data_IF_104235001876
#
_entry.id   IF_104235001876
#
_cell.length_a   1.000
_cell.length_b   1.000
_cell.length_c   1.000
_cell.angle_alpha   90.00
_cell.angle_beta   90.00
_cell.angle_gamma   90.00
#
_symmetry.space_group_name_H-M   'P 1'
#
loop_
_entity.id
_entity.type
_entity.pdbx_description
1 polymer ?
#
# COMPACT_ATOMS: atom_id res chain seq x y z
N UNK A 1 10.20 47.41 -19.98
CA UNK A 1 9.48 46.42 -20.77
C UNK A 1 10.16 45.14 -19.79
N UNK A 2 11.82 45.13 -18.83
CA UNK A 2 11.99 44.04 -18.88
C UNK A 2 11.60 44.15 -17.10
N UNK A 3 11.17 45.15 -16.41
CA UNK A 3 10.61 45.10 -15.17
C UNK A 3 9.31 44.28 -14.98
N UNK A 4 8.30 44.45 -15.75
CA UNK A 4 7.38 43.93 -15.83
C UNK A 4 6.84 41.83 -16.15
N UNK A 5 8.09 41.34 -16.16
CA UNK A 5 8.54 40.32 -16.69
C UNK A 5 9.11 39.14 -15.32
N UNK A 6 9.80 40.00 -15.02
CA UNK A 6 10.46 39.31 -13.12
C UNK A 6 9.58 39.31 -12.48
N UNK A 7 8.89 40.40 -11.55
CA UNK A 7 7.52 40.22 -11.02
C UNK A 7 6.61 39.59 -10.92
N UNK A 8 5.82 39.08 -12.72
CA UNK A 8 5.12 37.71 -12.72
C UNK A 8 6.15 36.46 -12.58
N UNK A 9 7.51 35.95 -12.77
CA UNK A 9 7.87 35.21 -12.02
C UNK A 9 7.74 34.77 -10.61
N UNK A 10 8.26 35.66 -10.00
CA UNK A 10 8.37 35.50 -8.24
C UNK A 10 6.95 35.33 -7.71
N UNK A 11 5.61 36.00 -7.99
CA UNK A 11 4.85 35.59 -8.06
C UNK A 11 3.78 34.21 -8.18
N UNK A 12 4.71 33.35 -9.39
CA UNK A 12 4.41 32.20 -9.75
C UNK A 12 5.06 31.15 -8.94
N UNK A 13 6.15 31.61 -8.78
CA UNK A 13 7.17 30.89 -7.97
C UNK A 13 6.89 30.29 -6.68
N UNK A 14 6.15 31.27 -5.81
CA UNK A 14 5.52 30.40 -4.30
C UNK A 14 4.75 29.42 -4.53
N UNK A 15 3.26 29.93 -5.42
CA UNK A 15 2.61 28.63 -5.41
C UNK A 15 2.78 27.70 -6.20
N UNK A 16 4.01 27.71 -6.96
CA UNK A 16 4.37 26.31 -8.08
C UNK A 16 5.67 25.70 -6.64
N UNK A 17 5.95 26.30 -6.37
CA UNK A 17 7.09 25.70 -5.07
C UNK A 17 5.68 24.74 -3.69
N UNK A 18 5.03 25.77 -3.61
CA UNK A 18 3.60 24.95 -2.57
C UNK A 18 3.02 23.43 -3.47
N UNK A 19 2.57 23.87 -4.96
CA UNK A 19 2.11 22.68 -5.65
C UNK A 19 2.70 21.44 -5.73
N UNK A 20 4.20 22.11 -5.66
CA UNK A 20 5.34 20.66 -6.17
C UNK A 20 5.70 19.94 -4.45
N UNK A 21 5.61 20.93 -3.51
CA UNK A 21 5.56 20.21 -2.21
C UNK A 21 4.48 19.87 -1.87
N UNK A 22 3.35 20.29 -1.98
CA UNK A 22 1.95 19.09 -2.27
C UNK A 22 2.23 18.31 -2.80
N UNK A 23 2.20 17.74 -4.11
CA UNK A 23 2.25 16.81 -4.65
C UNK A 23 3.19 16.11 -4.49
N UNK A 24 4.51 15.98 -3.71
CA UNK A 24 5.79 15.00 -3.39
C UNK A 24 4.92 14.87 -2.12
N UNK A 25 4.59 15.31 -0.75
CA UNK A 25 3.63 14.55 0.25
C UNK A 25 2.97 14.17 0.13
N UNK A 26 1.67 14.66 -0.76
CA UNK A 26 0.38 13.12 -1.49
C UNK A 26 1.24 12.25 -2.21
N UNK A 27 2.34 11.88 -2.86
CA UNK A 27 3.02 10.82 -3.57
C UNK A 27 3.75 9.96 -2.71
N UNK A 28 3.98 10.70 -1.36
CA UNK A 28 5.04 9.98 -0.75
C UNK A 28 3.90 9.29 0.63
N UNK A 29 2.95 9.89 1.05
CA UNK A 29 1.79 8.79 2.05
C UNK A 29 0.88 8.01 0.83
N UNK A 30 1.42 8.38 -0.52
CA UNK A 30 0.67 6.90 -1.47
C UNK A 30 1.48 5.89 -1.44
N UNK A 31 2.66 6.19 -1.76
CA UNK A 31 3.53 5.10 -2.02
C UNK A 31 3.97 4.47 -0.56
N UNK A 32 3.72 5.14 0.38
CA UNK A 32 3.64 4.46 2.07
C UNK A 32 2.91 3.54 2.19
N UNK A 33 1.20 4.03 1.35
CA UNK A 33 0.20 2.73 1.70
C UNK A 33 0.08 1.92 1.09
N UNK A 34 0.39 2.01 -0.07
CA UNK A 34 0.83 0.73 -1.69
C UNK A 34 1.93 0.20 -0.82
N UNK A 35 2.96 0.49 -0.48
CA UNK A 35 4.17 -0.55 0.25
C UNK A 35 3.94 -0.90 1.48
N UNK A 36 2.84 -0.62 2.52
CA UNK A 36 2.73 -1.19 3.17
C UNK A 36 1.30 -2.35 2.82
N UNK A 37 0.41 -2.13 2.07
CA UNK A 37 -0.05 -3.41 1.56
C UNK A 37 0.35 -4.37 1.15
N UNK A 38 1.59 -3.78 0.38
CA UNK A 38 2.05 -4.84 -0.56
C UNK A 38 3.39 -5.83 0.50
N UNK A 39 3.75 -5.79 1.61
CA UNK A 39 4.62 -5.72 2.43
C UNK A 39 3.55 -6.68 3.65
N UNK A 40 2.47 -6.50 3.84
CA UNK A 40 1.48 -7.32 4.76
C UNK A 40 1.31 -8.80 3.86
N UNK A 41 0.96 -8.35 2.53
CA UNK A 41 0.47 -9.70 1.20
C UNK A 41 1.49 -10.44 0.96
N UNK A 42 3.18 -10.04 1.02
CA UNK A 42 3.73 -10.72 0.81
C UNK A 42 4.14 -11.54 2.49
N UNK A 43 3.72 -10.81 3.62
CA UNK A 43 4.09 -11.59 4.90
C UNK A 43 3.38 -12.82 5.08
N UNK A 44 1.50 -12.52 4.69
CA UNK A 44 0.86 -13.28 4.34
C UNK A 44 1.08 -14.59 3.67
N UNK A 45 1.68 -14.40 2.28
CA UNK A 45 1.69 -15.60 1.25
C UNK A 45 3.19 -16.32 1.96
N UNK A 46 3.79 -15.72 2.28
CA UNK A 46 5.49 -16.63 2.95
C UNK A 46 4.45 -17.75 4.11
N UNK A 47 3.51 -17.39 5.25
CA UNK A 47 2.68 -17.82 6.18
C UNK A 47 2.26 -18.68 5.40
N UNK A 48 1.24 -18.42 4.80
CA UNK A 48 0.83 -19.50 3.78
C UNK A 48 1.17 -20.61 3.47
N UNK A 49 2.19 -20.53 2.32
CA UNK A 49 2.81 -21.05 2.00
C UNK A 49 3.78 -21.96 2.78
N UNK A 50 3.67 -21.72 4.37
CA UNK A 50 4.89 -22.69 5.33
C UNK A 50 3.81 -23.46 5.76
N UNK A 51 2.44 -23.08 6.14
CA UNK A 51 1.67 -23.58 7.04
C UNK A 51 0.68 -24.32 6.04
N UNK A 52 0.52 -23.95 5.11
CA UNK A 52 -1.20 -24.94 4.47
C UNK A 52 -0.64 -25.29 3.20
N UNK A 53 0.68 -25.21 2.53
CA UNK A 53 1.10 -25.22 1.09
C UNK A 53 -0.15 -24.65 -0.02
N UNK A 54 -0.28 -23.46 0.01
CA UNK A 54 -1.36 -22.91 -0.82
C UNK A 54 -0.77 -23.27 -2.37
N UNK A 55 -1.77 -23.23 -3.19
CA UNK A 55 -1.05 -23.22 -4.70
C UNK A 55 -0.89 -21.98 -5.64
N UNK A 56 -0.06 -21.82 -6.47
CA UNK A 56 0.56 -20.49 -6.99
C UNK A 56 -0.32 -19.29 -7.20
N UNK A 57 -2.14 -20.03 -8.18
CA UNK A 57 -2.73 -19.20 -7.93
C UNK A 57 -3.51 -18.97 -6.87
N UNK A 58 -3.28 -19.60 -5.90
CA UNK A 58 -4.38 -18.79 -5.09
C UNK A 58 -3.10 -17.74 -3.96
N UNK A 59 -2.15 -17.93 -4.06
CA UNK A 59 -1.07 -16.93 -3.67
C UNK A 59 -0.99 -15.77 -4.35
N UNK A 60 -1.48 -15.94 -5.65
CA UNK A 60 -1.28 -14.51 -6.11
C UNK A 60 -2.32 -13.98 -5.97
N UNK A 61 -3.78 -14.32 -6.11
CA UNK A 61 -4.94 -13.49 -5.47
C UNK A 61 -4.68 -12.92 -4.07
N UNK A 62 -3.99 -13.47 -3.44
CA UNK A 62 -3.63 -12.64 -1.86
C UNK A 62 -2.69 -11.44 -2.27
N UNK A 63 -1.73 -11.58 -2.98
CA UNK A 63 -0.75 -10.79 -3.72
C UNK A 63 -1.56 -9.16 -4.05
N UNK A 64 -2.79 -9.68 -4.58
CA UNK A 64 -3.67 -8.76 -5.14
C UNK A 64 -4.59 -7.66 -4.44
N UNK A 65 -4.57 -8.65 -3.13
CA UNK A 65 -5.05 -7.34 -1.94
C UNK A 65 -4.62 -6.29 -1.75
N UNK A 66 -5.45 -5.41 -1.75
CA UNK A 66 -4.87 -3.71 -1.46
C UNK A 66 -5.06 -3.54 0.12
N UNK A 67 -6.28 -4.16 0.70
CA UNK A 67 -6.81 -3.68 1.73
C UNK A 67 -5.78 -4.28 2.79
N UNK A 68 -5.42 -3.20 3.34
CA UNK A 68 -4.55 -3.14 4.89
C UNK A 68 -5.21 -3.86 6.09
N UNK A 69 -6.46 -3.78 6.68
CA UNK A 69 -7.26 -3.98 7.46
C UNK A 69 -7.69 -5.40 7.09
N UNK A 70 -8.05 -6.18 5.73
CA UNK A 70 -8.27 -7.21 5.91
C UNK A 70 -6.68 -8.44 5.62
N UNK A 71 -5.75 -7.86 5.67
CA UNK A 71 -4.42 -8.12 5.02
C UNK A 71 -4.24 -8.58 6.94
N UNK A 72 -4.07 -7.31 7.76
CA UNK A 72 -3.67 -7.43 8.78
C UNK A 72 -4.97 -8.63 9.98
N UNK A 73 -6.03 -8.34 9.67
CA UNK A 73 -7.10 -9.89 10.30
C UNK A 73 -6.45 -10.89 9.70
N UNK A 74 -6.26 -11.11 8.45
CA UNK A 74 -5.82 -12.61 8.32
C UNK A 74 -4.62 -13.05 8.98
N UNK A 75 -3.22 -11.92 8.90
CA UNK A 75 -2.23 -12.19 9.42
C UNK A 75 -2.24 -12.63 11.04
N UNK A 76 -3.06 -12.11 11.66
CA UNK A 76 -3.65 -12.28 12.99
C UNK A 76 -4.32 -13.92 13.28
N UNK A 77 -4.90 -14.18 12.14
CA UNK A 77 -5.96 -15.75 12.26
C UNK A 77 -4.97 -16.67 12.13
N UNK A 78 -3.53 -16.18 10.97
CA UNK A 78 -3.15 -17.24 10.60
C UNK A 78 -2.03 -17.82 11.53
N UNK A 79 -1.87 -17.20 12.61
CA UNK A 79 -1.06 -17.15 14.19
C UNK A 79 -2.03 -17.99 14.87
N UNK A 80 -3.06 -18.35 15.05
CA UNK A 80 -3.98 -19.07 15.47
C UNK A 80 -3.47 -20.31 15.61
N UNK A 81 -3.38 -21.12 16.49
CA UNK A 81 -3.10 -22.87 16.89
C UNK A 81 -4.41 -22.93 15.89
N UNK A 82 -5.60 -22.85 16.35
CA UNK A 82 -6.48 -23.70 15.33
C UNK A 82 -7.07 -22.88 13.99
N UNK A 83 -6.01 -22.22 13.40
CA UNK A 83 -6.73 -21.38 12.10
C UNK A 83 -6.22 -22.42 10.94
N UNK A 84 -7.49 -22.35 10.02
CA UNK A 84 -7.17 -23.46 8.80
C UNK A 84 -6.65 -22.28 7.58
N UNK A 85 -7.01 -23.05 6.29
CA UNK A 85 -6.67 -22.36 5.05
C UNK A 85 -7.80 -21.28 4.82
N UNK A 86 -9.42 -21.59 5.05
CA UNK A 86 -10.18 -21.53 4.33
C UNK A 86 -10.78 -19.99 5.38
N UNK A 87 -10.45 -20.10 6.36
CA UNK A 87 -10.54 -19.29 8.03
C UNK A 87 -10.18 -18.15 7.46
N UNK A 88 -8.41 -18.47 7.15
CA UNK A 88 -8.02 -17.14 6.68
C UNK A 88 -8.36 -16.43 5.41
N UNK A 89 -8.49 -17.22 4.62
CA UNK A 89 -8.95 -16.60 2.94
C UNK A 89 -10.01 -16.08 3.41
N UNK A 90 -11.42 -16.24 4.26
CA UNK A 90 -12.16 -15.82 4.44
C UNK A 90 -11.93 -14.67 4.95
N UNK A 91 -10.77 -13.91 5.95
CA UNK A 91 -10.64 -12.77 6.14
C UNK A 91 -10.46 -11.55 4.69
N UNK A 92 -10.06 -12.19 3.47
CA UNK A 92 -9.75 -11.07 2.37
C UNK A 92 -10.89 -11.10 1.79
N UNK A 93 -11.63 -12.02 1.78
CA UNK A 93 -13.12 -11.70 1.06
C UNK A 93 -13.85 -10.32 1.29
#
# INVERSE_FOLDING_TARGET
LATLREEGYTEMGAPMISYAEKKHREGKAEGKAEGKAEGLAEALVRLLERRFLLEPVELARVREVTDTVKLQAALDEIIEPGATRDSVLEKLA
#
